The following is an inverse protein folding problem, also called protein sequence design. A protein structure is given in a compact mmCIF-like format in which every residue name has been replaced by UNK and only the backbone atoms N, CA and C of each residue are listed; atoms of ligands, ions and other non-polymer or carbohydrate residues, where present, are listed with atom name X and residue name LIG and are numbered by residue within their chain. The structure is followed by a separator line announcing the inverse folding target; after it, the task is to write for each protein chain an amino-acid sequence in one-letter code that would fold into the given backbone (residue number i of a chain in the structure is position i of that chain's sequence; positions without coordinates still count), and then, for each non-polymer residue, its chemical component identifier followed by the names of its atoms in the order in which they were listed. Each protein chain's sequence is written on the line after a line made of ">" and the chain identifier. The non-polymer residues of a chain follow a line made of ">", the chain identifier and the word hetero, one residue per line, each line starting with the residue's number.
data_IF_550758102461
#
_entry.id   IF_550758102461
#
_cell.length_a   1.000
_cell.length_b   1.000
_cell.length_c   1.000
_cell.angle_alpha   90.00
_cell.angle_beta   90.00
_cell.angle_gamma   90.00
#
_symmetry.space_group_name_H-M   'P 1'
#
loop_
_entity.id
_entity.type
_entity.pdbx_description
1 polymer ?
#
# COMPACT_ATOMS: atom_id res chain seq x y z
N UNK A 1 -18.32 -3.58 10.65
CA UNK A 1 -16.75 -3.44 11.25
C UNK A 1 -15.88 -2.76 10.38
N UNK A 2 -15.18 -1.51 11.14
CA UNK A 2 -15.11 -0.44 10.50
C UNK A 2 -13.17 -1.33 9.82
N UNK A 3 -13.11 -1.41 8.64
CA UNK A 3 -11.92 -1.51 8.09
C UNK A 3 -10.88 -0.44 7.78
N UNK A 4 -10.25 -0.27 8.60
CA UNK A 4 -9.23 1.05 8.65
C UNK A 4 -8.38 0.80 8.14
N UNK A 5 -7.23 1.70 7.11
CA UNK A 5 -5.99 1.67 6.73
C UNK A 5 -5.08 2.05 7.99
N UNK A 6 -3.89 1.03 7.80
CA UNK A 6 -2.78 1.92 8.94
C UNK A 6 -1.78 2.51 8.53
N UNK A 7 -1.55 3.57 8.46
CA UNK A 7 -0.67 4.51 8.68
C UNK A 7 0.55 4.46 9.37
N UNK A 8 1.96 3.76 8.91
CA UNK A 8 3.32 3.90 10.16
C UNK A 8 4.22 4.87 9.46
N UNK A 9 4.72 5.24 10.10
CA UNK A 9 6.17 6.12 10.07
C UNK A 9 7.78 5.10 10.35
N UNK A 10 7.16 3.85 10.79
CA UNK A 10 8.39 3.18 11.39
C UNK A 10 7.92 1.63 10.27
N UNK A 11 9.03 1.25 10.46
CA UNK A 11 9.23 -0.80 9.24
C UNK A 11 7.72 -1.10 9.74
N UNK A 12 7.27 -1.87 8.79
CA UNK A 12 6.47 -2.81 9.62
C UNK A 12 7.09 -4.06 9.91
N UNK A 13 6.73 -4.63 11.41
CA UNK A 13 7.79 -6.12 11.30
C UNK A 13 8.04 -6.97 10.25
N UNK A 14 6.55 -6.95 9.39
CA UNK A 14 6.62 -7.92 8.56
C UNK A 14 7.38 -7.67 7.28
N UNK A 15 8.18 -6.54 7.12
CA UNK A 15 8.91 -6.08 6.43
C UNK A 15 10.38 -6.54 6.48
N UNK A 16 10.41 -6.74 7.64
CA UNK A 16 12.37 -7.19 8.71
C UNK A 16 12.23 -8.66 9.21
N UNK A 17 10.84 -9.50 8.76
CA UNK A 17 10.53 -10.78 9.02
C UNK A 17 11.41 -11.77 8.30
N UNK A 18 12.45 -11.76 8.02
CA UNK A 18 12.81 -13.30 6.97
C UNK A 18 12.48 -14.00 6.75
N UNK A 19 11.38 -14.99 7.73
CA UNK A 19 11.14 -15.97 7.86
C UNK A 19 9.38 -15.43 7.01
N UNK A 20 8.84 -14.09 6.73
CA UNK A 20 7.90 -14.25 5.90
C UNK A 20 7.95 -14.19 4.35
N UNK A 21 6.93 -14.73 3.83
CA UNK A 21 7.28 -14.92 2.44
C UNK A 21 6.77 -13.00 1.91
N UNK A 22 7.35 -12.73 1.22
CA UNK A 22 6.77 -11.25 0.97
C UNK A 22 6.77 -11.24 -0.73
N UNK A 23 6.06 -11.01 -1.37
CA UNK A 23 5.44 -10.77 -3.20
C UNK A 23 5.71 -9.17 -3.17
N UNK A 24 6.56 -8.90 -3.83
CA UNK A 24 6.18 -7.26 -4.22
C UNK A 24 5.36 -7.18 -5.33
N UNK A 25 5.02 -6.69 -5.43
CA UNK A 25 3.24 -6.16 -6.79
C UNK A 25 3.25 -5.11 -6.55
N UNK A 26 3.21 -4.89 -8.60
CA UNK A 26 2.53 -3.49 -8.67
C UNK A 26 1.20 -3.32 -8.24
N UNK A 27 1.40 -1.81 -8.55
CA UNK A 27 -0.16 -1.47 -8.33
C UNK A 27 -0.92 -1.95 -9.37
N UNK A 28 -0.73 -1.76 -10.78
CA UNK A 28 -1.17 -2.25 -11.62
C UNK A 28 -1.86 -3.84 -11.72
N UNK A 29 -1.31 -4.37 -10.71
CA UNK A 29 -1.43 -6.08 -10.58
C UNK A 29 -2.76 -5.90 -9.41
N UNK A 30 -2.39 -4.97 -8.78
CA UNK A 30 -3.77 -4.37 -7.47
C UNK A 30 -5.08 -3.60 -7.74
N UNK A 31 -6.23 -4.57 -7.23
CA UNK A 31 -7.57 -3.63 -7.31
C UNK A 31 -7.43 -3.48 -6.00
N UNK A 32 -7.59 -1.89 -5.55
CA UNK A 32 -8.08 -1.23 -4.49
C UNK A 32 -10.47 -1.21 -4.35
N UNK A 33 -10.55 -1.92 -3.04
CA UNK A 33 -12.12 -1.42 -2.92
C UNK A 33 -12.34 -0.04 -2.89
N UNK A 34 -13.32 0.48 -3.25
CA UNK A 34 -13.62 2.05 -3.44
C UNK A 34 -13.36 2.75 -2.08
N UNK A 35 -13.63 1.87 -0.91
CA UNK A 35 -13.48 2.30 0.21
C UNK A 35 -12.10 2.63 0.95
N UNK A 36 -11.32 1.98 0.46
CA UNK A 36 -9.60 1.73 0.65
C UNK A 36 -9.07 2.80 -0.32
N UNK A 37 -9.78 3.32 -1.53
CA UNK A 37 -8.94 4.24 -2.45
C UNK A 37 -8.98 5.52 -1.57
N UNK A 38 -10.54 5.37 -1.15
CA UNK A 38 -11.06 6.77 -0.28
C UNK A 38 -10.11 7.00 0.55
N UNK A 39 -10.19 6.32 1.69
CA UNK A 39 -8.92 6.28 2.68
C UNK A 39 -7.82 7.08 2.54
N UNK A 40 -7.20 5.82 1.21
CA UNK A 40 -5.58 5.98 0.98
C UNK A 40 -5.52 7.66 0.97
N UNK A 41 -6.35 8.04 -0.54
CA UNK A 41 -6.30 9.44 -1.05
C UNK A 41 -6.62 10.64 0.10
N UNK A 42 -7.56 10.60 1.25
CA UNK A 42 -7.22 11.36 2.31
C UNK A 42 -6.08 11.09 2.91
N UNK A 43 -5.70 10.26 3.37
CA UNK A 43 -4.10 10.10 4.24
C UNK A 43 -3.08 10.43 3.14
N UNK A 44 -3.37 10.54 2.18
CA UNK A 44 -1.80 10.70 1.11
C UNK A 44 -2.03 12.12 0.91
N UNK A 45 -3.28 13.34 1.16
CA UNK A 45 -3.73 14.14 1.03
C UNK A 45 -2.92 14.86 2.48
N UNK A 46 -3.47 14.49 3.25
CA UNK A 46 -2.86 14.20 4.99
C UNK A 46 -1.14 14.50 4.69
N UNK A 47 -0.65 13.46 4.36
CA UNK A 47 0.82 13.34 4.31
C UNK A 47 1.62 14.43 3.47
N UNK A 48 1.01 14.83 2.10
CA UNK A 48 1.27 15.67 1.35
C UNK A 48 1.64 16.77 2.45
N UNK A 49 0.34 17.18 2.98
CA UNK A 49 -0.10 18.61 3.56
C UNK A 49 1.24 19.02 4.78
N UNK A 50 1.10 17.56 5.08
CA UNK A 50 2.27 17.78 6.31
C UNK A 50 3.73 17.61 6.27
N UNK A 51 4.25 17.29 4.87
CA UNK A 51 5.81 16.89 4.33
C UNK A 51 5.95 18.14 3.40
N UNK A 52 4.88 18.82 2.72
CA UNK A 52 5.28 19.47 1.90
C UNK A 52 5.34 18.92 0.12
N UNK A 53 5.26 17.63 -0.05
CA UNK A 53 5.41 16.80 -0.97
C UNK A 53 4.17 17.03 -1.94
N UNK A 54 4.09 17.44 -3.23
CA UNK A 54 2.91 17.44 -3.61
C UNK A 54 2.43 15.91 -3.71
N UNK A 55 0.76 15.88 -3.92
CA UNK A 55 0.06 14.85 -3.48
C UNK A 55 0.07 13.91 -5.00
N UNK A 56 0.72 14.45 -6.05
CA UNK A 56 0.49 13.68 -7.18
C UNK A 56 2.56 12.53 -7.18
N UNK A 57 2.95 13.54 -6.41
CA UNK A 57 4.38 12.47 -6.14
C UNK A 57 4.14 11.67 -5.37
N UNK A 58 3.32 11.85 -4.02
CA UNK A 58 2.84 11.00 -3.17
C UNK A 58 2.23 9.89 -3.37
N UNK A 59 1.13 9.77 -4.35
CA UNK A 59 0.83 9.03 -5.24
C UNK A 59 1.26 8.29 -5.76
N UNK A 60 2.23 8.80 -6.74
CA UNK A 60 3.22 7.88 -7.29
C UNK A 60 4.24 7.25 -6.90
N UNK A 61 4.47 7.46 -5.81
CA UNK A 61 5.95 6.71 -4.77
C UNK A 61 5.35 5.65 -4.03
N UNK A 62 3.73 5.67 -3.95
CA UNK A 62 2.84 4.89 -3.35
C UNK A 62 2.05 4.18 -4.46
N UNK A 63 2.47 3.75 -5.57
CA UNK A 63 2.04 3.07 -6.60
C UNK A 63 3.58 2.36 -7.17
N UNK A 64 4.61 2.55 -6.61
CA UNK A 64 5.95 2.10 -6.81
C UNK A 64 6.06 1.05 -6.45
N UNK A 65 6.12 0.57 -5.18
CA UNK A 65 6.54 -0.09 -3.74
C UNK A 65 5.25 -0.28 -2.80
N UNK A 66 5.40 -1.76 -3.46
CA UNK A 66 3.82 -2.44 -2.54
C UNK A 66 4.26 -4.05 -2.21
N UNK A 67 4.34 -4.77 -1.44
CA UNK A 67 4.61 -6.16 -0.79
C UNK A 67 3.53 -6.42 -0.36
N UNK A 68 3.01 -7.68 -0.73
CA UNK A 68 2.19 -8.61 -0.37
C UNK A 68 2.52 -9.11 0.89
N UNK A 69 2.46 -9.50 2.27
CA UNK A 69 3.15 -10.51 3.46
C UNK A 69 1.78 -11.35 2.99
N UNK A 70 2.22 -12.63 2.59
CA UNK A 70 1.15 -13.78 2.16
C UNK A 70 0.91 -14.41 3.52
N UNK A 71 1.22 -14.63 4.12
CA UNK A 71 0.83 -15.09 5.97
C UNK A 71 -0.22 -14.15 6.42
N UNK A 72 -0.46 -13.48 6.23
CA UNK A 72 -0.93 -12.03 6.91
C UNK A 72 -1.98 -11.68 6.13
N UNK A 73 -1.80 -11.94 4.49
CA UNK A 73 -2.83 -11.72 3.72
C UNK A 73 -2.63 -9.67 3.09
N UNK A 74 -2.05 -9.02 4.26
CA UNK A 74 -2.37 -7.52 4.22
C UNK A 74 -0.94 -7.06 3.16
N UNK A 75 -1.48 -6.17 1.79
CA UNK A 75 -0.88 -5.04 1.59
C UNK A 75 0.30 -4.09 2.07
N UNK A 76 1.47 -3.70 1.62
CA UNK A 76 1.86 -2.89 2.45
C UNK A 76 2.39 -2.22 1.36
N UNK A 77 2.19 -0.99 1.42
CA UNK A 77 2.50 0.33 0.46
C UNK A 77 3.65 0.67 0.69
N UNK A 78 5.14 0.86 0.48
CA UNK A 78 6.26 1.99 1.12
C UNK A 78 5.98 3.08 0.15
N UNK A 79 5.20 4.27 0.65
CA UNK A 79 6.15 6.07 0.13
C UNK A 79 7.37 6.71 0.50
N UNK A 80 8.30 6.64 -0.08
CA UNK A 80 9.78 6.98 0.03
C UNK A 80 9.55 8.20 0.28
N UNK A 81 9.55 9.51 1.39
CA UNK A 81 9.52 10.62 1.58
C UNK A 81 11.03 11.13 2.20
N UNK A 82 11.16 12.55 1.57
CA UNK A 82 12.40 13.23 1.80
C UNK A 82 12.78 13.07 3.71
N UNK A 83 12.53 12.85 4.49
CA UNK A 83 12.78 12.62 5.74
C UNK A 83 12.65 11.61 6.28
N UNK A 84 11.44 10.50 6.11
CA UNK A 84 11.26 9.07 6.84
C UNK A 84 10.46 8.65 5.74
N UNK A 85 10.56 7.59 5.45
CA UNK A 85 9.69 6.44 4.47
C UNK A 85 8.11 6.24 5.56
N UNK A 86 7.24 5.97 4.91
CA UNK A 86 5.87 6.11 5.19
C UNK A 86 5.54 4.32 5.01
N UNK A 87 4.62 3.84 5.65
CA UNK A 87 4.44 2.27 5.54
C UNK A 87 2.74 2.58 5.57
N UNK A 88 1.41 2.29 4.33
CA UNK A 88 0.66 2.51 4.65
C UNK A 88 0.39 0.72 4.49
N UNK A 89 -0.28 -0.10 5.23
CA UNK A 89 -0.76 -1.13 5.45
C UNK A 89 -2.44 -1.06 5.00
N UNK A 90 -2.55 -1.99 3.69
CA UNK A 90 -4.02 -2.61 3.60
C UNK A 90 -4.54 -3.90 3.79
N UNK A 91 -5.67 -3.84 4.81
CA UNK A 91 -5.99 -5.23 5.41
C UNK A 91 -6.84 -5.88 4.12
N UNK A 92 -6.58 -7.55 4.06
CA UNK A 92 -7.43 -8.19 2.30
C UNK A 92 -8.05 -7.97 2.27
N UNK A 93 -9.49 -7.60 3.10
CA UNK A 93 -10.40 -7.52 2.63
C UNK A 93 -10.82 -6.20 1.32
N UNK A 94 -9.90 -4.98 1.69
CA UNK A 94 -10.07 -3.73 0.95
C UNK A 94 -8.93 -4.04 -0.25
N UNK A 95 -8.31 -4.88 -0.69
CA UNK A 95 -7.48 -4.94 -2.13
C UNK A 95 -7.35 -6.01 -2.63
N UNK A 96 -7.37 -6.64 -4.23
CA UNK A 96 -7.17 -8.10 -4.81
C UNK A 96 -6.41 -8.11 -5.52
N UNK A 97 -5.70 -9.37 -5.68
CA UNK A 97 -4.67 -9.30 -6.65
C UNK A 97 -5.88 -9.25 -8.30
N UNK A 98 -5.70 -8.69 -8.96
CA UNK A 98 -6.13 -7.97 -10.44
C UNK A 98 -6.24 -9.83 -10.65
N UNK A 99 -7.32 -10.15 -10.85
CA UNK A 99 -7.20 -11.31 -12.05
C UNK A 99 -6.62 -10.98 -13.48
N UNK A 100 -5.42 -11.43 -13.93
CA UNK A 100 -5.20 -11.23 -15.21
C UNK A 100 -6.12 -12.64 -15.87
N UNK A 101 -7.09 -12.20 -16.52
CA UNK A 101 -8.49 -12.96 -17.65
C UNK A 101 -6.98 -13.20 -18.45
N UNK A 102 -5.81 -13.94 -18.36
CA UNK A 102 -5.58 -14.58 -19.30
C UNK A 102 -6.26 -15.43 -20.33
N UNK A 103 -7.38 -14.71 -20.74
CA UNK A 103 -7.57 -15.38 -22.09
C UNK A 103 -6.43 -15.77 -22.95
N UNK A 104 -6.57 -17.58 -22.85
CA UNK A 104 -6.13 -18.50 -22.75
C UNK A 104 -6.23 -18.31 -24.98
N UNK A 105 -5.00 -17.68 -25.80
CA UNK A 105 -5.46 -17.49 -27.11
C UNK A 105 -4.26 -18.22 -27.76
#
# INVERSE_FOLDING_TARGET
>A
METALTLRTTVPPELNDDSLVLHHVSVLEVEFGNAAMATMRRAMKEVASQTGVAFDEVMHELAGHMYWVADTGKLVCVIPLPEKDLYLEVPEDLWRIRERSYAIH
#
